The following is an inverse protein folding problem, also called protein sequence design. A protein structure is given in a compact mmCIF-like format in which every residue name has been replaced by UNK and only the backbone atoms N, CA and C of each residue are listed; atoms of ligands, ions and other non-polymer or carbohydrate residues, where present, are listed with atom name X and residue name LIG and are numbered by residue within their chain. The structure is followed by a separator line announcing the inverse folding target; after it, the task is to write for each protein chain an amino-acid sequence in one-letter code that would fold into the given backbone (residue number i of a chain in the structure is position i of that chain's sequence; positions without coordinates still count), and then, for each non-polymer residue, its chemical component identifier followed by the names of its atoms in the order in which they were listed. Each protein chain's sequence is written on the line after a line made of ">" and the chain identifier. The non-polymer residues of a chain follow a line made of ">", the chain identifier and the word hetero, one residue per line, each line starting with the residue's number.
data_IF_640409965266
#
_entry.id   IF_640409965266
#
_cell.length_a   1.000
_cell.length_b   1.000
_cell.length_c   1.000
_cell.angle_alpha   90.00
_cell.angle_beta   90.00
_cell.angle_gamma   90.00
#
_symmetry.space_group_name_H-M   'P 1'
#
loop_
_entity.id
_entity.type
_entity.pdbx_description
1 polymer ?
#
# COMPACT_ATOMS: atom_id res chain seq x y z
N UNK A 1 34.36 -53.31 14.92
CA UNK A 1 34.13 -51.67 14.99
C UNK A 1 33.01 -50.87 14.08
N UNK A 2 32.59 -50.27 14.83
CA UNK A 2 31.06 -49.31 14.04
C UNK A 2 31.26 -48.54 13.12
N UNK A 3 29.81 -48.50 11.93
CA UNK A 3 29.29 -47.28 12.48
C UNK A 3 28.30 -47.97 11.82
N UNK A 4 26.82 -47.11 12.11
CA UNK A 4 25.35 -46.83 12.23
C UNK A 4 24.85 -45.56 11.04
N UNK A 5 24.18 -45.80 10.08
CA UNK A 5 23.16 -45.12 9.24
C UNK A 5 22.07 -45.58 9.03
N UNK A 6 21.07 -45.16 10.07
CA UNK A 6 19.92 -45.39 9.94
C UNK A 6 18.77 -44.82 8.78
N UNK A 7 17.57 -45.46 8.16
CA UNK A 7 16.56 -45.50 7.01
C UNK A 7 16.18 -44.62 8.24
N UNK A 8 15.66 -43.33 7.14
CA UNK A 8 14.38 -43.00 7.13
C UNK A 8 13.95 -42.76 5.60
N UNK A 9 12.36 -43.47 5.51
CA UNK A 9 11.66 -43.45 4.41
C UNK A 9 10.31 -42.50 4.28
N UNK A 10 10.30 -41.66 3.44
CA UNK A 10 9.40 -41.09 3.38
C UNK A 10 8.35 -41.60 1.59
N UNK A 11 7.42 -41.89 2.09
CA UNK A 11 6.60 -42.32 0.91
C UNK A 11 5.76 -40.93 1.04
N UNK A 12 5.79 -40.56 -0.86
CA UNK A 12 4.85 -39.72 -1.38
C UNK A 12 3.64 -40.71 -2.11
N UNK A 13 2.59 -40.18 -1.68
CA UNK A 13 1.38 -41.09 -2.70
C UNK A 13 1.04 -39.94 -3.46
N UNK A 14 0.50 -39.75 -4.93
CA UNK A 14 0.21 -39.16 -6.04
C UNK A 14 -1.10 -38.89 -5.94
N UNK A 15 -1.42 -37.89 -6.24
CA UNK A 15 -2.88 -37.32 -6.13
C UNK A 15 -2.47 -36.31 -7.68
N UNK A 16 -2.72 -36.76 -8.70
CA UNK A 16 -3.63 -35.87 -9.64
C UNK A 16 -4.98 -35.22 -9.42
N UNK A 17 -4.88 -33.93 -9.71
CA UNK A 17 -5.96 -32.83 -9.83
C UNK A 17 -6.16 -32.25 -11.32
N UNK A 18 -7.45 -32.31 -11.61
CA UNK A 18 -7.10 -31.69 -13.44
C UNK A 18 -7.38 -30.16 -13.22
N UNK A 19 -6.36 -30.12 -14.32
CA UNK A 19 -6.64 -28.08 -14.67
C UNK A 19 -7.19 -28.11 -15.81
N UNK A 20 -8.30 -27.45 -15.93
CA UNK A 20 -9.02 -27.26 -17.29
C UNK A 20 -9.83 -26.16 -17.41
N UNK A 21 -10.28 -24.99 -16.65
CA UNK A 21 -11.31 -24.14 -16.53
C UNK A 21 -11.07 -22.82 -16.11
N UNK A 22 -9.92 -23.29 -15.11
CA UNK A 22 -9.36 -21.50 -14.21
C UNK A 22 -8.50 -20.65 -15.06
N UNK A 23 -7.80 -21.46 -16.03
CA UNK A 23 -6.88 -20.95 -16.99
C UNK A 23 -7.36 -20.22 -18.04
N UNK A 24 -8.69 -20.06 -18.17
CA UNK A 24 -9.14 -19.02 -19.23
C UNK A 24 -9.63 -17.98 -18.83
N UNK A 25 -10.16 -17.54 -17.36
CA UNK A 25 -10.05 -16.46 -16.78
C UNK A 25 -9.28 -15.58 -16.40
N UNK A 26 -8.07 -16.48 -16.44
CA UNK A 26 -7.19 -15.77 -15.99
C UNK A 26 -6.49 -14.81 -17.18
N UNK A 27 -6.50 -15.49 -18.17
CA UNK A 27 -5.94 -14.81 -19.46
C UNK A 27 -7.31 -13.82 -20.20
N UNK A 28 -7.96 -14.03 -20.12
CA UNK A 28 -8.98 -13.35 -20.38
C UNK A 28 -9.38 -11.64 -20.05
N UNK A 29 -8.49 -11.65 -18.39
CA UNK A 29 -8.76 -10.47 -17.85
C UNK A 29 -7.17 -9.95 -18.24
N UNK A 30 -5.97 -10.61 -18.38
CA UNK A 30 -4.27 -10.00 -18.74
C UNK A 30 -5.05 -9.44 -20.01
N UNK A 31 -5.69 -10.37 -21.28
CA UNK A 31 -5.58 -9.59 -21.98
C UNK A 31 -6.75 -8.52 -22.42
N UNK A 32 -7.29 -7.97 -21.41
CA UNK A 32 -8.45 -6.99 -21.52
C UNK A 32 -7.54 -6.13 -21.18
N UNK A 33 -6.47 -6.38 -19.66
CA UNK A 33 -5.30 -5.10 -19.42
C UNK A 33 -4.53 -4.31 -20.71
N UNK A 34 -3.97 -5.86 -20.81
CA UNK A 34 -2.98 -5.54 -21.92
C UNK A 34 -3.82 -4.66 -23.38
N UNK A 35 -5.12 -4.70 -23.86
CA UNK A 35 -5.65 -4.32 -25.02
C UNK A 35 -5.85 -3.06 -24.71
N UNK A 36 -6.35 -2.38 -23.72
CA UNK A 36 -6.34 -1.32 -22.75
C UNK A 36 -5.50 -0.32 -23.09
N UNK A 37 -4.44 -0.75 -22.60
CA UNK A 37 -2.94 0.04 -22.30
C UNK A 37 -2.67 -0.28 -23.74
N UNK A 38 -2.36 -0.70 -24.64
CA UNK A 38 -2.25 -0.54 -26.16
C UNK A 38 -3.28 0.25 -26.72
N UNK A 39 -4.31 0.64 -26.86
CA UNK A 39 -5.01 1.48 -27.24
C UNK A 39 -4.77 3.10 -26.81
N UNK A 40 -4.52 3.07 -25.48
CA UNK A 40 -3.52 4.01 -25.06
C UNK A 40 -2.66 4.65 -25.37
N UNK A 41 -1.81 3.73 -25.81
CA UNK A 41 -0.15 3.92 -26.21
C UNK A 41 -0.69 4.69 -27.65
N UNK A 42 -1.41 3.64 -28.57
CA UNK A 42 -1.74 3.79 -29.93
C UNK A 42 -2.33 5.19 -29.89
N UNK A 43 -3.31 5.84 -29.20
CA UNK A 43 -3.81 7.29 -29.00
C UNK A 43 -2.63 8.34 -28.94
N UNK A 44 -1.89 8.01 -27.79
CA UNK A 44 -0.43 8.54 -27.43
C UNK A 44 0.54 8.81 -28.87
N UNK A 45 0.50 7.83 -29.71
CA UNK A 45 1.66 7.55 -31.15
C UNK A 45 0.72 8.71 -31.93
N UNK A 46 -0.77 8.39 -32.21
CA UNK A 46 -1.50 9.90 -33.14
C UNK A 46 -1.69 10.63 -33.01
N UNK A 47 -1.21 11.16 -31.28
CA UNK A 47 -1.11 12.67 -30.96
C UNK A 47 0.15 13.22 -31.24
N UNK A 48 0.95 12.31 -31.21
CA UNK A 48 2.35 12.71 -31.50
C UNK A 48 2.54 12.67 -33.16
N UNK A 49 2.05 12.00 -33.90
CA UNK A 49 2.19 11.70 -35.18
C UNK A 49 1.11 13.81 -35.84
N UNK A 50 -0.01 13.53 -34.78
CA UNK A 50 -0.47 15.08 -35.48
C UNK A 50 0.30 16.10 -34.76
N UNK A 51 1.23 16.09 -34.07
CA UNK A 51 2.04 17.35 -33.57
C UNK A 51 3.19 17.48 -34.50
N UNK A 52 3.34 16.68 -35.56
CA UNK A 52 4.62 16.61 -36.65
C UNK A 52 3.90 17.52 -37.93
N UNK A 53 2.97 17.54 -38.02
CA UNK A 53 2.78 18.77 -39.24
C UNK A 53 2.26 19.99 -38.85
N UNK A 54 3.24 20.91 -39.29
CA UNK A 54 2.80 22.58 -39.13
C UNK A 54 4.25 23.12 -39.58
N UNK A 55 3.95 23.91 -40.65
CA UNK A 55 4.59 24.45 -41.82
C UNK A 55 6.01 25.13 -41.23
N UNK A 56 7.18 24.92 -42.12
CA UNK A 56 8.26 25.31 -42.13
C UNK A 56 8.18 26.65 -42.68
N UNK A 57 8.49 28.10 -41.68
CA UNK A 57 8.57 29.69 -41.71
C UNK A 57 9.92 29.84 -41.26
N UNK A 58 10.91 30.39 -42.06
CA UNK A 58 11.58 31.96 -41.54
C UNK A 58 12.37 31.96 -40.14
N UNK A 59 13.95 31.80 -40.62
CA UNK A 59 14.93 31.35 -39.69
C UNK A 59 14.96 33.39 -39.64
N UNK A 60 15.03 33.35 -38.44
CA UNK A 60 16.17 34.48 -38.24
C UNK A 60 16.47 34.20 -36.57
N UNK A 61 18.14 34.29 -36.36
CA UNK A 61 18.69 34.26 -35.19
C UNK A 61 19.07 35.52 -33.98
N UNK A 62 19.00 34.56 -32.68
CA UNK A 62 19.50 36.08 -31.88
C UNK A 62 20.80 35.35 -31.18
N UNK A 63 21.09 36.52 -30.64
CA UNK A 63 22.80 36.89 -30.24
C UNK A 63 23.27 35.70 -29.22
N UNK A 64 24.71 35.48 -28.95
CA UNK A 64 24.90 35.01 -27.92
C UNK A 64 25.37 36.30 -26.71
N UNK A 65 24.49 36.41 -25.46
CA UNK A 65 25.17 36.84 -24.53
C UNK A 65 25.52 36.01 -23.60
N UNK A 66 26.89 36.46 -22.81
CA UNK A 66 27.96 36.11 -21.99
C UNK A 66 26.75 36.44 -20.10
N UNK A 67 27.30 35.26 -19.93
CA UNK A 67 26.79 35.19 -18.48
C UNK A 67 27.93 34.76 -17.33
N UNK A 68 28.47 35.72 -16.74
CA UNK A 68 29.60 35.76 -15.98
C UNK A 68 29.41 34.78 -14.02
N UNK A 69 30.43 33.90 -13.89
CA UNK A 69 30.69 33.05 -12.71
C UNK A 69 30.35 33.90 -11.68
N UNK A 70 30.14 33.35 -10.62
CA UNK A 70 29.67 33.00 -9.09
C UNK A 70 28.41 32.28 -8.55
N UNK A 71 28.53 31.44 -7.63
CA UNK A 71 29.18 31.24 -6.32
C UNK A 71 28.71 30.00 -6.00
N UNK A 72 29.89 28.85 -5.54
CA UNK A 72 29.75 27.88 -4.83
C UNK A 72 29.20 28.43 -3.44
N UNK A 73 27.86 28.03 -2.96
CA UNK A 73 27.73 27.84 -1.68
C UNK A 73 28.04 26.38 -0.94
N UNK A 74 28.80 26.40 -0.35
CA UNK A 74 29.49 24.99 0.70
C UNK A 74 28.60 25.19 2.20
N UNK A 75 27.15 24.75 1.90
CA UNK A 75 26.64 24.33 3.69
C UNK A 75 27.25 23.38 3.98
N UNK A 76 28.36 23.65 5.08
CA UNK A 76 28.48 22.52 6.60
C UNK A 76 27.85 22.59 6.94
N UNK A 77 27.27 21.08 7.34
CA UNK A 77 26.39 20.79 8.50
C UNK A 77 27.46 20.32 9.38
N UNK A 78 27.39 20.90 10.74
CA UNK A 78 28.32 19.94 11.94
C UNK A 78 27.68 19.27 12.63
N UNK A 79 28.08 18.02 12.92
CA UNK A 79 27.84 16.81 13.77
C UNK A 79 28.40 17.57 15.13
N UNK A 80 27.38 17.25 15.93
CA UNK A 80 27.18 17.11 17.78
C UNK A 80 26.19 16.07 17.90
N UNK A 81 27.21 15.22 19.19
CA UNK A 81 27.06 14.39 20.21
C UNK A 81 25.85 15.13 20.91
N UNK A 82 24.74 13.73 21.36
CA UNK A 82 25.29 13.33 23.03
C UNK A 82 24.42 14.26 24.11
N UNK A 83 23.37 14.68 24.75
CA UNK A 83 23.01 14.52 25.79
C UNK A 83 21.72 14.21 26.28
N UNK A 84 22.51 13.12 27.35
CA UNK A 84 21.69 12.16 28.48
C UNK A 84 20.12 12.08 29.17
N UNK A 85 19.75 11.25 29.19
CA UNK A 85 18.53 10.83 30.14
C UNK A 85 18.33 11.66 31.40
N UNK A 86 17.47 12.73 31.67
CA UNK A 86 17.18 12.66 32.79
C UNK A 86 15.25 12.35 33.31
N UNK A 87 15.10 11.75 34.33
CA UNK A 87 13.57 11.78 34.75
C UNK A 87 12.99 12.31 35.19
N UNK A 88 11.79 12.53 34.42
CA UNK A 88 10.50 13.21 35.52
C UNK A 88 9.97 12.50 36.24
N UNK A 89 9.76 12.21 37.46
CA UNK A 89 7.90 11.11 37.48
C UNK A 89 7.46 12.51 38.52
N UNK A 90 6.12 12.78 38.61
CA UNK A 90 5.01 13.45 38.88
C UNK A 90 5.13 13.20 40.54
N UNK A 91 4.61 14.70 40.88
CA UNK A 91 4.45 14.87 42.15
C UNK A 91 2.42 15.07 42.07
N UNK A 92 2.16 14.10 42.97
CA UNK A 92 0.67 14.65 43.53
C UNK A 92 0.41 15.18 44.80
N UNK A 93 -0.38 16.72 44.42
CA UNK A 93 -0.74 16.85 45.70
C UNK A 93 -2.34 17.02 45.47
N UNK A 94 -2.90 16.52 46.50
CA UNK A 94 -4.28 16.27 46.43
C UNK A 94 -4.92 17.62 47.71
N UNK A 95 -5.70 18.56 47.50
CA UNK A 95 -6.51 18.82 48.38
C UNK A 95 -7.59 19.28 48.30
N UNK A 96 -8.31 18.54 49.13
CA UNK A 96 -10.07 18.53 49.55
C UNK A 96 -10.10 19.30 50.95
N UNK A 97 -11.44 19.64 50.32
CA UNK A 97 -12.68 20.37 51.22
C UNK A 97 -13.18 21.65 50.57
N UNK A 98 -14.21 22.83 50.54
CA UNK A 98 -15.47 22.58 51.04
C UNK A 98 -16.06 23.47 51.31
N UNK A 99 -17.13 23.63 51.08
CA UNK A 99 -18.41 24.57 51.69
C UNK A 99 -18.50 25.63 51.10
N UNK A 100 -20.03 26.26 50.54
CA UNK A 100 -20.24 28.15 50.99
C UNK A 100 -21.20 28.47 49.94
N UNK A 101 -22.15 27.95 49.93
CA UNK A 101 -23.17 28.29 49.16
C UNK A 101 -23.34 30.09 49.63
N UNK A 102 -24.26 30.52 48.46
CA UNK A 102 -24.69 31.43 47.65
C UNK A 102 -25.61 31.99 47.22
N UNK A 103 -26.98 31.75 47.36
CA UNK A 103 -27.72 32.68 46.42
C UNK A 103 -27.93 34.07 46.11
N UNK A 104 -27.56 34.70 44.64
CA UNK A 104 -27.87 35.45 44.73
C UNK A 104 -28.82 35.51 43.01
N UNK A 105 -30.10 36.08 43.48
CA UNK A 105 -31.21 36.38 42.20
C UNK A 105 -30.49 37.58 41.30
N UNK A 106 -30.68 36.97 40.12
CA UNK A 106 -30.36 37.99 38.92
C UNK A 106 -31.26 37.47 37.67
N UNK A 107 -32.13 38.91 37.31
CA UNK A 107 -33.35 38.66 36.32
C UNK A 107 -33.31 38.59 35.41
N UNK A 108 -34.27 38.31 34.77
CA UNK A 108 -33.80 38.02 32.98
C UNK A 108 -33.87 38.88 32.21
N UNK A 109 -32.07 39.06 31.59
CA UNK A 109 -32.00 39.48 30.37
C UNK A 109 -32.58 39.07 29.03
N UNK A 110 -33.63 39.29 28.27
CA UNK A 110 -33.66 38.65 27.08
C UNK A 110 -32.75 38.36 26.50
N UNK A 111 -32.52 37.21 25.66
CA UNK A 111 -31.86 36.42 24.82
C UNK A 111 -32.18 37.06 23.24
N UNK A 112 -31.37 37.58 22.42
CA UNK A 112 -31.49 37.82 21.14
C UNK A 112 -31.19 36.01 20.53
N UNK A 113 -31.66 35.65 19.39
CA UNK A 113 -31.49 34.66 19.03
C UNK A 113 -29.97 34.12 18.22
N UNK A 114 -29.35 33.29 18.57
CA UNK A 114 -28.40 33.34 17.97
C UNK A 114 -28.18 32.80 16.30
N UNK A 115 -27.77 32.97 15.58
CA UNK A 115 -27.35 32.75 14.35
C UNK A 115 -27.38 31.60 13.86
N UNK A 116 -28.15 30.91 13.21
CA UNK A 116 -27.73 29.20 12.82
C UNK A 116 -26.84 29.04 11.46
N UNK A 117 -25.79 28.13 12.55
CA UNK A 117 -24.93 27.99 11.21
C UNK A 117 -25.19 26.80 9.80
N UNK A 118 -24.91 26.82 9.20
CA UNK A 118 -25.66 26.24 7.74
C UNK A 118 -25.26 24.91 8.06
N UNK A 119 -26.33 24.04 7.72
CA UNK A 119 -26.42 22.53 7.74
C UNK A 119 -25.26 22.00 6.89
N UNK A 120 -24.46 21.21 8.09
CA UNK A 120 -23.60 20.07 7.02
C UNK A 120 -24.24 19.57 6.31
N UNK A 121 -24.02 18.87 5.55
CA UNK A 121 -24.37 18.06 3.93
C UNK A 121 -24.54 16.64 4.75
N UNK A 122 -25.72 16.20 4.76
CA UNK A 122 -26.30 14.98 5.02
C UNK A 122 -25.21 14.33 5.25
N UNK A 123 -24.84 13.22 5.99
CA UNK A 123 -24.02 12.04 5.65
C UNK A 123 -24.91 11.32 4.83
N UNK A 124 -23.73 10.69 3.73
CA UNK A 124 -24.01 10.17 3.07
C UNK A 124 -24.28 8.93 3.75
N UNK A 125 -25.45 8.09 2.34
CA UNK A 125 -26.72 6.97 3.08
C UNK A 125 -25.22 6.09 3.42
N UNK A 126 -25.78 4.90 4.31
CA UNK A 126 -24.47 4.17 5.01
C UNK A 126 -25.02 2.61 3.88
N UNK A 127 -23.81 2.14 3.95
CA UNK A 127 -23.39 0.93 3.01
C UNK A 127 -24.79 -0.07 2.81
N UNK A 128 -24.88 -0.15 1.62
CA UNK A 128 -26.16 -1.02 0.98
C UNK A 128 -25.98 -2.46 1.23
N UNK A 129 -26.84 -3.21 1.88
CA UNK A 129 -26.94 -4.25 2.06
C UNK A 129 -26.33 -5.31 1.06
N UNK A 130 -26.94 -5.09 -0.18
CA UNK A 130 -26.60 -5.87 -1.01
C UNK A 130 -24.64 -5.72 -1.33
N UNK A 131 -24.26 -4.28 -1.26
CA UNK A 131 -22.86 -4.12 -1.16
C UNK A 131 -22.06 -5.35 0.13
N UNK A 132 -22.88 -4.89 1.36
CA UNK A 132 -22.28 -5.75 2.37
C UNK A 132 -21.94 -7.06 2.07
N UNK A 133 -23.39 -7.63 1.49
CA UNK A 133 -23.46 -9.17 0.88
C UNK A 133 -22.22 -9.50 0.35
N UNK A 134 -22.23 -8.93 -0.87
CA UNK A 134 -20.89 -8.97 -1.86
C UNK A 134 -19.99 -9.32 -1.19
N UNK A 135 -19.58 -8.03 -0.43
CA UNK A 135 -18.05 -8.13 0.65
C UNK A 135 -17.91 -9.42 0.99
N UNK A 136 -18.75 -10.03 1.70
CA UNK A 136 -18.66 -10.63 2.87
C UNK A 136 -19.01 -12.20 2.21
N UNK A 137 -19.42 -12.34 1.56
CA UNK A 137 -19.47 -13.50 0.35
C UNK A 137 -18.43 -14.09 -0.43
N UNK A 138 -17.51 -13.34 -0.52
CA UNK A 138 -16.13 -13.40 -1.53
C UNK A 138 -14.90 -13.33 -0.31
N UNK A 139 -15.15 -13.05 0.95
CA UNK A 139 -14.28 -13.69 2.29
C UNK A 139 -14.57 -15.21 2.46
N UNK A 140 -16.18 -15.47 2.43
CA UNK A 140 -16.21 -16.41 3.56
C UNK A 140 -16.11 -17.35 2.23
N UNK A 141 -16.46 -17.19 1.47
CA UNK A 141 -16.43 -18.31 0.01
C UNK A 141 -14.66 -19.11 0.13
N UNK A 142 -13.86 -18.16 0.43
CA UNK A 142 -12.56 -18.62 0.65
C UNK A 142 -11.87 -19.32 1.34
N UNK A 143 -12.95 -19.39 2.68
CA UNK A 143 -12.58 -19.55 3.92
C UNK A 143 -13.17 -20.95 4.24
N UNK A 144 -14.30 -21.74 3.29
CA UNK A 144 -14.69 -22.66 3.55
C UNK A 144 -14.68 -23.49 4.28
N UNK A 145 -15.92 -22.73 5.76
CA UNK A 145 -16.09 -22.93 6.93
C UNK A 145 -17.39 -24.08 6.84
N UNK A 146 -17.24 -24.87 7.60
CA UNK A 146 -17.84 -26.17 7.61
C UNK A 146 -19.08 -26.26 8.80
N UNK A 147 -18.69 -25.55 10.40
CA UNK A 147 -19.30 -25.12 11.46
C UNK A 147 -20.24 -23.65 10.91
N UNK A 148 -21.75 -24.00 11.28
CA UNK A 148 -22.50 -22.79 10.67
C UNK A 148 -22.41 -21.87 11.74
N UNK A 149 -22.45 -22.21 13.27
CA UNK A 149 -22.47 -20.83 14.24
C UNK A 149 -20.98 -20.05 14.32
N UNK A 150 -19.90 -20.74 13.51
CA UNK A 150 -18.39 -20.27 13.09
C UNK A 150 -18.94 -19.56 12.15
N UNK A 151 -19.33 -20.06 10.97
CA UNK A 151 -19.78 -19.01 9.81
C UNK A 151 -20.68 -17.70 9.90
N UNK A 152 -21.45 -17.78 10.89
CA UNK A 152 -22.43 -16.84 11.28
C UNK A 152 -21.55 -16.13 11.99
N UNK A 153 -20.86 -15.92 13.04
CA UNK A 153 -20.05 -15.18 14.04
C UNK A 153 -19.01 -14.32 13.04
N UNK A 154 -18.38 -15.12 11.88
CA UNK A 154 -17.42 -14.48 11.18
C UNK A 154 -17.93 -13.42 10.38
N UNK A 155 -19.48 -13.47 10.15
CA UNK A 155 -19.97 -13.09 9.03
C UNK A 155 -20.28 -12.03 9.72
N UNK A 156 -20.87 -11.91 10.92
CA UNK A 156 -21.15 -10.86 11.87
C UNK A 156 -19.69 -9.28 12.34
N UNK A 157 -18.69 -10.28 12.35
CA UNK A 157 -17.96 -9.58 12.20
C UNK A 157 -17.29 -8.70 10.78
N UNK A 158 -17.40 -9.50 10.08
CA UNK A 158 -17.09 -8.76 8.52
C UNK A 158 -17.94 -7.97 8.55
N UNK A 159 -19.19 -8.13 8.90
CA UNK A 159 -20.41 -6.89 8.37
C UNK A 159 -20.40 -5.96 9.30
N UNK A 160 -20.16 -6.01 10.76
CA UNK A 160 -19.26 -4.96 11.32
C UNK A 160 -18.15 -4.06 10.45
N UNK A 161 -16.96 -4.91 10.69
CA UNK A 161 -15.98 -4.26 10.04
C UNK A 161 -16.09 -3.36 9.17
N UNK A 162 -17.18 -3.98 7.43
CA UNK A 162 -17.34 -3.17 6.80
C UNK A 162 -17.83 -1.74 6.63
N UNK A 163 -18.72 -1.98 7.52
CA UNK A 163 -19.67 -0.68 8.03
C UNK A 163 -18.57 0.15 8.50
N UNK A 164 -18.53 0.01 9.82
CA UNK A 164 -17.49 0.47 10.23
C UNK A 164 -16.12 1.49 9.09
N UNK A 165 -15.86 0.80 8.69
CA UNK A 165 -14.86 0.91 7.32
C UNK A 165 -15.48 1.90 6.32
N UNK A 166 -16.43 2.01 5.96
CA UNK A 166 -17.12 2.90 4.63
C UNK A 166 -17.62 3.80 5.79
N UNK A 167 -17.95 3.76 6.99
CA UNK A 167 -18.69 5.29 7.66
C UNK A 167 -17.20 6.02 7.60
N UNK A 168 -15.94 5.19 7.97
CA UNK A 168 -14.47 6.25 7.81
C UNK A 168 -14.11 6.64 6.65
N UNK A 169 -14.54 5.49 5.67
CA UNK A 169 -14.03 6.47 4.40
C UNK A 169 -14.82 7.69 3.96
N UNK A 170 -16.22 7.81 4.24
CA UNK A 170 -17.07 8.80 3.67
C UNK A 170 -16.60 10.16 4.43
N UNK A 171 -15.95 9.77 5.43
CA UNK A 171 -15.30 11.63 5.97
C UNK A 171 -14.23 11.74 5.49
N UNK A 172 -13.23 11.32 5.03
CA UNK A 172 -11.90 10.42 5.05
C UNK A 172 -11.74 10.90 2.82
N UNK A 173 -12.46 10.06 2.53
CA UNK A 173 -11.95 10.04 1.10
C UNK A 173 -12.12 11.24 0.18
N UNK A 174 -12.34 12.65 0.40
CA UNK A 174 -12.29 13.77 0.18
C UNK A 174 -10.67 14.23 0.50
N UNK A 175 -9.85 14.02 1.62
CA UNK A 175 -8.68 14.09 1.93
C UNK A 175 -7.83 13.34 1.02
N UNK A 176 -8.46 11.83 1.45
CA UNK A 176 -7.21 11.31 0.94
C UNK A 176 -7.28 11.19 -0.77
N UNK A 177 -8.15 11.54 -1.76
CA UNK A 177 -8.47 11.41 -3.01
C UNK A 177 -6.97 12.83 -3.74
N UNK A 178 -7.36 14.12 -2.64
CA UNK A 178 -6.33 15.30 -2.51
C UNK A 178 -4.56 14.68 -2.38
N UNK A 179 -4.56 13.67 -1.53
CA UNK A 179 -3.10 13.20 -0.77
C UNK A 179 -3.09 12.47 -2.38
N UNK A 180 -4.05 11.21 -2.95
CA UNK A 180 -3.70 10.51 -3.86
C UNK A 180 -3.32 11.41 -5.43
N UNK A 181 -3.71 12.56 -5.42
CA UNK A 181 -3.75 13.20 -6.80
C UNK A 181 -1.95 14.08 -6.88
N UNK A 182 -1.91 14.28 -5.30
CA UNK A 182 -0.37 14.62 -4.85
C UNK A 182 0.68 13.74 -5.03
N UNK A 183 0.29 12.63 -4.47
CA UNK A 183 1.41 11.49 -4.79
C UNK A 183 1.41 10.99 -6.17
N UNK A 184 0.52 11.32 -7.15
CA UNK A 184 0.40 11.08 -8.51
C UNK A 184 1.25 11.98 -9.42
N UNK A 185 0.82 13.08 -8.73
CA UNK A 185 1.63 14.35 -9.44
C UNK A 185 3.14 14.25 -9.26
N UNK A 186 3.69 13.77 -8.33
CA UNK A 186 5.08 13.85 -7.82
C UNK A 186 5.43 12.74 -8.85
N UNK A 187 4.66 11.95 -9.47
CA UNK A 187 5.10 10.64 -10.00
C UNK A 187 5.15 10.95 -11.23
N UNK A 188 4.89 11.75 -12.31
CA UNK A 188 4.76 11.82 -13.20
C UNK A 188 6.29 11.45 -14.21
N UNK A 189 6.04 11.18 -15.45
CA UNK A 189 7.69 11.10 -16.33
C UNK A 189 8.30 11.76 -16.22
N UNK A 190 8.03 13.47 -16.12
CA UNK A 190 8.98 14.61 -16.17
C UNK A 190 9.11 15.29 -15.24
N UNK A 191 8.55 14.64 -13.88
CA UNK A 191 8.82 15.15 -12.46
C UNK A 191 8.49 14.09 -11.41
N UNK A 192 9.24 13.28 -11.84
CA UNK A 192 9.58 12.16 -10.77
C UNK A 192 10.82 11.91 -9.66
N UNK A 193 9.93 12.92 -8.34
CA UNK A 193 10.60 13.12 -7.27
C UNK A 193 9.95 11.97 -6.12
N UNK A 194 11.03 11.30 -6.05
CA UNK A 194 10.37 10.08 -4.87
C UNK A 194 10.50 10.56 -3.49
N UNK A 195 11.00 11.44 -3.35
CA UNK A 195 10.89 11.92 -2.11
C UNK A 195 10.06 12.42 -1.57
N UNK A 196 9.57 13.61 -2.40
CA UNK A 196 8.43 14.29 -2.70
C UNK A 196 6.99 13.34 -2.64
N UNK A 197 6.75 12.33 -3.33
CA UNK A 197 6.12 11.00 -3.51
C UNK A 197 6.17 10.09 -2.00
N UNK A 198 7.09 10.50 -1.10
CA UNK A 198 7.36 9.45 0.33
C UNK A 198 6.92 10.11 1.07
N UNK A 199 7.10 11.69 1.23
CA UNK A 199 6.95 12.36 2.16
C UNK A 199 5.09 12.57 2.25
N UNK A 200 4.19 13.01 0.91
CA UNK A 200 3.01 12.23 0.82
C UNK A 200 2.39 10.92 0.97
N UNK A 201 3.15 9.80 0.68
CA UNK A 201 2.86 8.22 1.59
C UNK A 201 2.82 8.72 2.86
N UNK A 202 3.39 9.47 3.95
CA UNK A 202 3.48 10.15 5.27
C UNK A 202 2.13 10.15 5.80
N UNK A 203 1.83 11.28 4.58
CA UNK A 203 0.50 12.53 5.32
C UNK A 203 -0.93 10.80 5.01
N UNK A 204 -0.94 10.35 4.01
CA UNK A 204 -1.60 8.84 3.72
C UNK A 204 -1.65 8.43 4.95
N UNK A 205 -0.69 7.64 5.19
CA UNK A 205 -0.62 6.74 6.29
C UNK A 205 -0.89 7.61 7.75
N UNK A 206 -0.71 8.56 8.08
CA UNK A 206 -1.18 9.36 8.80
C UNK A 206 -2.95 9.69 9.25
N UNK A 207 -3.65 9.53 8.25
CA UNK A 207 -4.80 9.76 7.77
C UNK A 207 -5.22 8.23 8.14
N UNK A 208 -4.46 7.34 7.62
CA UNK A 208 -5.59 5.92 8.12
C UNK A 208 -4.35 5.70 9.59
N UNK A 209 -4.03 6.22 10.13
CA UNK A 209 -3.96 5.79 12.06
C UNK A 209 -5.09 5.71 12.35
N UNK A 210 -5.96 6.69 12.13
CA UNK A 210 -7.17 6.99 12.81
C UNK A 210 -7.64 5.66 12.90
N UNK A 211 -7.81 4.77 11.94
CA UNK A 211 -8.73 3.77 11.69
C UNK A 211 -7.88 2.15 12.38
N UNK A 212 -6.70 2.65 12.66
CA UNK A 212 -5.33 1.40 13.39
C UNK A 212 -6.13 0.75 14.67
N UNK A 213 -7.14 1.02 15.80
CA UNK A 213 -7.83 0.51 16.86
C UNK A 213 -8.82 -0.43 16.26
N UNK A 214 -9.64 0.28 15.24
CA UNK A 214 -10.77 -0.62 14.85
C UNK A 214 -10.16 -1.86 13.61
N UNK A 215 -8.81 -1.57 13.09
CA UNK A 215 -8.29 -2.51 12.72
C UNK A 215 -7.70 -3.43 13.04
N UNK A 216 -7.15 -3.21 14.39
CA UNK A 216 -6.91 -4.20 15.43
C UNK A 216 -8.02 -5.00 16.10
N UNK A 217 -8.68 -4.59 16.58
CA UNK A 217 -10.28 -5.17 17.07
C UNK A 217 -10.79 -5.83 16.05
N UNK A 218 -10.99 -5.99 14.86
CA UNK A 218 -11.13 -6.61 13.85
C UNK A 218 -10.26 -7.77 13.74
N UNK A 219 -8.87 -8.01 13.22
CA UNK A 219 -8.54 -8.99 13.22
C UNK A 219 -8.24 -9.76 14.86
N UNK A 220 -8.48 -9.12 16.22
CA UNK A 220 -8.36 -9.57 17.28
C UNK A 220 -9.85 -10.50 17.68
N UNK A 221 -11.12 -10.29 17.11
CA UNK A 221 -12.50 -10.28 16.59
C UNK A 221 -12.69 -11.74 16.19
N UNK A 222 -11.67 -11.54 14.66
CA UNK A 222 -11.53 -12.91 13.88
C UNK A 222 -10.63 -14.13 14.44
N UNK A 223 -9.87 -13.63 15.18
CA UNK A 223 -8.66 -14.62 15.91
C UNK A 223 -9.71 -15.43 17.37
N UNK A 224 -10.66 -15.05 17.08
CA UNK A 224 -11.35 -15.75 18.22
C UNK A 224 -12.09 -17.19 17.67
N UNK A 225 -12.21 -16.86 16.59
CA UNK A 225 -12.87 -18.20 15.53
C UNK A 225 -12.38 -18.67 14.53
N UNK A 226 -11.24 -18.12 14.41
CA UNK A 226 -10.42 -18.76 13.09
C UNK A 226 -8.80 -18.69 13.63
N UNK A 227 -7.99 -19.70 12.85
CA UNK A 227 -6.98 -20.62 13.14
C UNK A 227 -6.13 -18.95 12.25
N UNK A 228 -4.93 -19.00 12.95
CA UNK A 228 -3.95 -17.85 12.19
C UNK A 228 -3.73 -18.20 10.93
N UNK A 229 -3.95 -19.08 10.08
CA UNK A 229 -3.97 -19.95 8.57
C UNK A 229 -5.29 -18.88 8.16
N UNK A 230 -6.43 -19.33 8.44
CA UNK A 230 -7.45 -18.21 8.35
C UNK A 230 -8.11 -17.19 8.39
N UNK A 231 -7.01 -16.21 9.49
CA UNK A 231 -6.67 -14.95 9.45
C UNK A 231 -6.30 -14.31 7.90
N UNK A 232 -5.10 -15.31 7.86
CA UNK A 232 -4.29 -15.26 6.97
C UNK A 232 -4.75 -15.17 5.91
N UNK A 233 -5.92 -16.26 5.41
CA UNK A 233 -6.80 -16.41 4.18
C UNK A 233 -8.23 -15.12 3.71
N UNK A 234 -8.42 -14.34 4.75
CA UNK A 234 -9.57 -13.59 5.20
C UNK A 234 -8.10 -12.11 5.23
N UNK A 235 -7.24 -12.03 4.98
CA UNK A 235 -6.16 -10.74 4.41
C UNK A 235 -6.29 -10.96 2.81
N UNK A 236 -5.80 -12.17 2.91
CA UNK A 236 -5.72 -12.49 1.60
C UNK A 236 -6.77 -12.17 0.70
N UNK A 237 -8.22 -12.42 0.88
CA UNK A 237 -9.47 -12.44 0.87
C UNK A 237 -10.03 -11.09 0.25
N UNK A 238 -9.36 -10.07 1.45
CA UNK A 238 -9.75 -8.42 1.30
C UNK A 238 -8.74 -7.78 0.24
N UNK A 239 -7.60 -8.20 -0.16
CA UNK A 239 -6.71 -7.78 -0.62
C UNK A 239 -6.70 -8.79 -2.11
N UNK A 240 -7.06 -9.05 -2.55
CA UNK A 240 -7.08 -9.92 -3.95
C UNK A 240 -6.87 -9.47 -5.44
N UNK A 241 -6.90 -8.19 -5.50
CA UNK A 241 -6.31 -7.57 -6.40
C UNK A 241 -6.02 -6.20 -5.86
N UNK A 242 -4.25 -6.23 -6.23
CA UNK A 242 -3.35 -6.95 -6.66
C UNK A 242 -3.15 -8.35 -5.98
N UNK A 243 -3.22 -8.53 -4.68
CA UNK A 243 -2.99 -9.48 -3.70
C UNK A 243 -1.15 -9.81 -3.87
N UNK A 244 -1.22 -9.64 -2.55
CA UNK A 244 0.39 -9.91 -1.80
C UNK A 244 1.37 -11.04 -2.69
N UNK A 245 0.91 -12.23 -2.92
CA UNK A 245 1.12 -13.67 -3.26
C UNK A 245 1.31 -13.50 -4.84
N UNK A 246 0.24 -13.31 -5.56
CA UNK A 246 0.23 -12.93 -7.34
C UNK A 246 1.93 -11.79 -7.16
N UNK A 247 1.50 -11.07 -6.55
CA UNK A 247 2.72 -10.21 -7.03
C UNK A 247 4.20 -10.73 -6.12
N UNK A 248 4.21 -10.80 -5.01
CA UNK A 248 5.67 -11.96 -4.71
C UNK A 248 6.28 -13.18 -5.67
N UNK A 249 5.64 -13.73 -6.23
CA UNK A 249 5.37 -14.56 -7.09
C UNK A 249 6.12 -13.69 -8.79
N UNK A 250 5.40 -12.73 -9.43
CA UNK A 250 6.01 -12.20 -10.33
C UNK A 250 7.31 -11.36 -10.20
N UNK A 251 7.53 -11.07 -8.47
CA UNK A 251 9.31 -10.93 -8.10
C UNK A 251 10.06 -11.47 -8.23
N UNK A 252 9.79 -13.07 -8.11
CA UNK A 252 10.84 -14.20 -7.80
C UNK A 252 10.69 -15.08 -9.76
N UNK A 253 9.56 -14.64 -10.18
CA UNK A 253 10.06 -14.83 -11.83
C UNK A 253 10.67 -14.15 -12.36
N UNK A 254 10.45 -12.74 -12.06
CA UNK A 254 11.30 -12.01 -12.84
C UNK A 254 12.78 -11.64 -12.83
N UNK A 255 13.28 -12.19 -11.28
CA UNK A 255 14.84 -12.45 -10.52
C UNK A 255 14.77 -13.46 -9.98
N UNK A 256 14.99 -14.84 -10.63
CA UNK A 256 15.07 -16.03 -9.97
C UNK A 256 16.64 -16.29 -9.23
N UNK A 257 17.02 -15.09 -9.08
CA UNK A 257 19.08 -15.26 -8.49
C UNK A 257 18.89 -14.60 -7.01
N UNK A 258 17.50 -14.35 -6.64
CA UNK A 258 17.07 -13.51 -5.19
C UNK A 258 17.64 -14.24 -4.47
N UNK A 259 18.70 -13.85 -3.20
CA UNK A 259 19.15 -14.50 -2.06
C UNK A 259 18.05 -14.20 -1.04
N UNK A 260 17.56 -15.25 -0.01
CA UNK A 260 16.64 -15.34 1.05
C UNK A 260 16.45 -14.06 1.62
N UNK A 261 17.91 -13.13 1.65
CA UNK A 261 17.79 -11.79 2.65
C UNK A 261 17.02 -10.89 1.87
N UNK A 262 17.29 -11.20 0.18
CA UNK A 262 16.39 -10.39 -0.58
C UNK A 262 14.56 -10.73 -0.64
N UNK A 263 14.76 -11.55 -0.89
CA UNK A 263 13.15 -12.69 -0.85
C UNK A 263 12.15 -11.94 0.80
N UNK A 264 12.83 -12.09 1.92
CA UNK A 264 12.37 -11.52 2.81
C UNK A 264 12.48 -10.12 2.84
N UNK A 265 12.83 -9.46 2.47
CA UNK A 265 12.91 -8.08 2.46
C UNK A 265 11.40 -7.80 1.21
N UNK A 266 11.22 -8.18 -0.18
CA UNK A 266 10.49 -8.16 -0.71
C UNK A 266 9.08 -8.81 0.13
N UNK A 267 8.98 -9.63 0.60
CA UNK A 267 7.83 -10.43 1.53
C UNK A 267 7.25 -9.42 2.66
N UNK A 268 8.11 -8.88 3.59
CA UNK A 268 7.90 -8.12 4.30
C UNK A 268 7.19 -6.91 3.66
N UNK A 269 7.86 -6.02 2.65
CA UNK A 269 7.11 -5.17 1.95
C UNK A 269 5.74 -4.90 1.54
N UNK A 270 5.73 -6.60 1.27
CA UNK A 270 4.30 -6.95 0.73
C UNK A 270 2.96 -7.12 2.00
N UNK A 271 3.71 -7.82 2.78
CA UNK A 271 3.26 -7.91 3.87
C UNK A 271 2.58 -6.70 4.56
N UNK A 272 3.18 -5.24 4.47
CA UNK A 272 2.92 -4.01 5.31
C UNK A 272 1.89 -3.82 3.81
N UNK A 273 2.06 -3.45 2.71
CA UNK A 273 0.88 -3.06 1.65
C UNK A 273 -0.60 -4.12 1.83
N UNK A 274 -0.27 -5.25 2.14
CA UNK A 274 -1.81 -6.38 2.59
C UNK A 274 -2.51 -5.75 4.02
N UNK A 275 -1.94 -5.23 5.09
CA UNK A 275 -2.08 -4.98 5.65
C UNK A 275 -3.03 -3.69 5.86
N UNK A 276 -2.05 -2.93 5.03
CA UNK A 276 -2.86 -1.29 4.56
C UNK A 276 -3.83 -0.82 3.54
N UNK A 277 -3.48 -2.36 2.65
CA UNK A 277 -4.76 -2.32 1.49
C UNK A 277 -5.97 -2.80 1.96
N UNK A 278 -6.06 -3.50 3.86
CA UNK A 278 -6.95 -4.07 4.18
C UNK A 278 -8.55 -2.98 4.43
N UNK A 279 -7.73 -1.97 4.82
CA UNK A 279 -8.25 -0.80 5.09
C UNK A 279 -8.99 -0.25 4.20
N UNK A 280 -8.95 -0.56 2.96
CA UNK A 280 -9.25 0.37 1.80
C UNK A 280 -10.53 -0.23 1.13
N UNK A 281 -11.44 0.40 1.11
CA UNK A 281 -12.65 0.13 0.17
C UNK A 281 -12.81 -0.24 -1.13
N UNK A 282 -12.01 0.87 -1.94
CA UNK A 282 -11.80 0.71 -3.63
C UNK A 282 -10.46 0.03 -3.96
N UNK A 283 -10.72 -0.86 -5.08
CA UNK A 283 -9.51 -1.53 -5.55
C UNK A 283 -9.20 -1.06 -5.62
N UNK A 284 -9.21 0.26 -6.60
CA UNK A 284 -8.13 1.59 -7.18
C UNK A 284 -6.94 1.95 -5.93
N UNK A 285 -7.65 2.32 -4.44
CA UNK A 285 -6.96 2.41 -3.30
C UNK A 285 -6.15 1.60 -2.73
N UNK A 286 -6.64 0.33 -2.86
CA UNK A 286 -6.04 -0.72 -2.92
C UNK A 286 -4.61 -1.07 -3.70
N UNK A 287 -4.90 -0.96 -5.32
CA UNK A 287 -3.76 -1.11 -5.80
C UNK A 287 -2.88 -0.06 -5.65
N UNK A 288 -3.44 1.56 -5.19
CA UNK A 288 -2.28 2.38 -4.87
C UNK A 288 -1.57 2.16 -3.57
N UNK A 289 -2.11 1.79 -2.59
CA UNK A 289 -1.35 1.14 -1.72
C UNK A 289 -0.02 -0.03 -1.82
N UNK A 290 -0.67 -0.76 -2.56
CA UNK A 290 0.44 -1.89 -3.17
C UNK A 290 1.56 -0.90 -4.03
N UNK A 291 1.29 -0.19 -4.47
CA UNK A 291 2.28 0.40 -5.84
C UNK A 291 2.81 1.61 -4.83
N UNK A 292 2.70 2.03 -3.49
CA UNK A 292 3.79 2.74 -2.56
C UNK A 292 5.08 2.07 -1.92
N UNK A 293 4.18 0.19 -1.53
CA UNK A 293 5.70 -0.66 -1.09
C UNK A 293 6.56 -0.86 -2.56
N UNK A 294 5.66 -1.44 -3.22
CA UNK A 294 6.42 -1.49 -4.17
C UNK A 294 7.21 -0.95 -5.03
N UNK A 295 6.99 0.87 -5.09
CA UNK A 295 8.43 1.40 -5.28
C UNK A 295 9.84 1.19 -4.31
N UNK A 296 9.06 0.76 -2.93
CA UNK A 296 10.75 0.93 -2.13
C UNK A 296 11.16 -0.83 -2.41
N UNK A 297 10.65 -1.38 -3.19
CA UNK A 297 10.84 -2.60 -3.24
C UNK A 297 12.06 -2.64 -4.47
N UNK A 298 11.31 -1.60 -5.49
CA UNK A 298 11.99 -1.29 -7.06
C UNK A 298 13.48 -0.73 -6.59
N UNK A 299 13.34 0.71 -5.35
CA UNK A 299 14.54 1.32 -4.94
C UNK A 299 15.31 -0.14 -4.28
N UNK A 300 15.02 -0.88 -3.66
CA UNK A 300 15.74 -1.68 -3.21
C UNK A 300 16.83 -2.96 -3.91
N UNK A 301 15.98 -3.31 -5.10
CA UNK A 301 16.28 -3.93 -6.28
C UNK A 301 17.23 -3.48 -7.09
N UNK A 302 17.21 -2.33 -7.14
CA UNK A 302 18.10 -1.42 -7.50
C UNK A 302 19.31 -1.40 -7.42
N UNK A 303 19.49 -1.16 -5.77
CA UNK A 303 20.33 -0.69 -4.58
C UNK A 303 21.21 -2.08 -4.80
N UNK A 304 20.33 -3.32 -4.75
CA UNK A 304 21.19 -4.48 -4.90
C UNK A 304 21.69 -4.61 -5.86
N UNK A 305 21.94 -3.50 -7.09
CA UNK A 305 23.04 -4.21 -8.24
C UNK A 305 21.72 -4.80 -8.84
N UNK A 306 20.65 -4.82 -9.13
CA UNK A 306 19.73 -5.82 -10.23
C UNK A 306 19.39 -4.74 -10.63
N UNK A 307 19.14 -4.95 -12.07
CA UNK A 307 18.91 -4.33 -13.23
C UNK A 307 16.64 -4.21 -13.80
N UNK A 308 15.85 -4.02 -12.37
CA UNK A 308 14.61 -4.13 -12.46
C UNK A 308 14.03 -3.76 -13.33
N UNK A 309 14.61 -2.79 -14.27
CA UNK A 309 13.57 -2.07 -15.25
C UNK A 309 13.64 -3.28 -16.41
N UNK A 310 15.28 -3.62 -16.80
CA UNK A 310 15.73 -4.90 -17.87
C UNK A 310 14.77 -5.80 -17.29
N UNK A 311 14.81 -6.46 -16.31
CA UNK A 311 13.97 -7.86 -15.66
C UNK A 311 12.34 -7.63 -15.86
N UNK A 312 11.86 -6.46 -15.63
CA UNK A 312 10.68 -5.93 -15.86
C UNK A 312 9.82 -5.94 -17.02
N UNK A 313 11.38 -5.75 -18.32
CA UNK A 313 10.87 -5.64 -19.45
C UNK A 313 11.10 -6.63 -20.19
N UNK A 314 11.61 -7.80 -20.07
CA UNK A 314 11.94 -9.21 -20.27
C UNK A 314 10.69 -9.74 -19.62
N UNK A 315 10.19 -9.73 -18.27
CA UNK A 315 8.75 -10.51 -18.13
C UNK A 315 7.51 -10.47 -18.47
N UNK A 316 7.58 -8.70 -18.85
CA UNK A 316 6.62 -8.25 -19.68
C UNK A 316 6.36 -8.77 -21.18
N UNK A 317 7.53 -9.18 -21.86
CA UNK A 317 7.80 -9.91 -23.14
C UNK A 317 7.65 -11.08 -23.18
N UNK A 318 7.13 -11.48 -21.89
CA UNK A 318 7.28 -13.34 -22.02
C UNK A 318 8.96 -13.96 -22.24
N UNK A 319 10.20 -13.00 -22.21
CA UNK A 319 10.97 -13.37 -22.55
C UNK A 319 12.01 -13.69 -21.07
N UNK A 320 13.31 -14.83 -21.18
CA UNK A 320 13.97 -15.38 -20.28
C UNK A 320 13.91 -14.26 -19.65
N UNK A 321 14.31 -14.76 -18.13
CA UNK A 321 15.47 -13.49 -16.98
C UNK A 321 16.80 -13.29 -17.63
N UNK A 322 16.77 -11.87 -17.54
CA UNK A 322 18.26 -11.28 -18.31
C UNK A 322 18.95 -12.17 -17.37
N UNK A 323 19.90 -12.65 -18.52
CA UNK A 323 21.24 -13.85 -17.42
C UNK A 323 22.09 -12.98 -16.59
N UNK A 324 22.29 -11.45 -16.95
CA UNK A 324 23.37 -10.45 -15.94
C UNK A 324 22.06 -9.86 -15.20
N UNK A 325 21.37 -10.28 -14.59
CA UNK A 325 20.08 -9.51 -13.70
C UNK A 325 20.58 -9.04 -13.02
N UNK A 326 21.80 -9.29 -12.06
CA UNK A 326 22.91 -8.59 -11.35
C UNK A 326 23.83 -7.83 -12.28
N UNK A 327 23.47 -6.29 -12.39
CA UNK A 327 24.66 -5.61 -13.13
C UNK A 327 25.68 -5.27 -12.62
N UNK A 328 26.05 -5.11 -11.41
CA UNK A 328 27.32 -5.13 -10.22
C UNK A 328 27.06 -5.44 -9.17
N UNK A 329 27.02 -7.23 -8.96
CA UNK A 329 27.86 -7.44 -7.66
C UNK A 329 29.11 -6.98 -7.56
N UNK A 330 29.20 -6.12 -6.65
CA UNK A 330 31.14 -5.42 -6.55
C UNK A 330 31.46 -6.60 -6.34
N UNK A 331 32.78 -6.94 -7.08
CA UNK A 331 33.20 -7.65 -6.47
C UNK A 331 34.19 -7.27 -5.63
N UNK A 332 33.64 -7.33 -4.39
CA UNK A 332 34.21 -6.61 -2.97
C UNK A 332 33.89 -7.94 -2.44
N UNK A 333 34.55 -9.30 -2.04
CA UNK A 333 34.77 -9.78 -1.20
C UNK A 333 36.69 -9.85 -1.39
N UNK A 334 37.48 -9.03 -0.50
CA UNK A 334 38.53 -9.36 -0.61
C UNK A 334 38.82 -10.93 -0.12
N UNK A 335 39.74 -11.54 -0.67
CA UNK A 335 40.15 -12.73 -0.55
C UNK A 335 40.93 -12.70 0.94
N UNK A 336 40.42 -13.68 1.78
CA UNK A 336 40.66 -13.53 3.14
C UNK A 336 42.51 -14.19 3.08
N UNK A 337 43.44 -13.04 4.01
CA UNK A 337 44.55 -13.78 3.79
C UNK A 337 44.70 -15.11 3.96
#
# INVERSE_FOLDING_TARGET
>A
MERRRWHARRCWSAGKWKTGRENQEVTTNGHRYARKWRTEAGKKRRAARNRGAQPRGGAVRPARHCLPSRLVVMVAIPFMHSISLLSFRPLLAGLVLGTGAALAAAEPAASAPAPSSPTAGAPAAPIDQHTLDKRTSGVLKRLQLSDAAQKEAVLQILEQHFRALYDWHQQHDPELAGLWKRWADARTQDAKDETKAAAVVAEIRATYASLQPQHQSFLQALAKHLTPEQVEAVKDAMTSSPGMRRTYEAYLKMIPTFTDEEKAFIAGKLLVAREMAMDAVSDKEKANLFKTQKVQVEAYIDAQGYDYRAAYKAFANNQPAPKDAITKRVRTAPAAP
#
